data_IF_075772105876
#
_entry.id   IF_075772105876
#
_cell.length_a   1.000
_cell.length_b   1.000
_cell.length_c   1.000
_cell.angle_alpha   90.00
_cell.angle_beta   90.00
_cell.angle_gamma   90.00
#
_symmetry.space_group_name_H-M   'P 1'
#
loop_
_entity.id
_entity.type
_entity.pdbx_description
1 polymer ?
#
# COMPACT_ATOMS: atom_id res chain seq x y z
N UNK A 1 -12.18 7.26 -4.64
CA UNK A 1 -11.66 6.84 -5.39
C UNK A 1 -12.03 5.06 -4.73
N UNK A 2 -12.41 3.64 -5.70
CA UNK A 2 -12.10 2.82 -4.88
C UNK A 2 -11.01 1.94 -5.56
N UNK A 3 -10.68 0.70 -4.61
CA UNK A 3 -9.74 -0.36 -4.67
C UNK A 3 -10.99 -1.65 -4.25
N UNK A 4 -10.52 -2.34 -5.86
CA UNK A 4 -11.15 -3.53 -5.33
C UNK A 4 -9.97 -5.04 -4.15
N UNK A 5 -10.80 -5.83 -3.92
CA UNK A 5 -10.22 -6.92 -2.78
C UNK A 5 -9.45 -7.56 -4.03
N UNK A 6 -8.50 -7.93 -3.70
CA UNK A 6 -7.59 -8.76 -4.50
C UNK A 6 -6.62 -7.57 -5.64
N UNK A 7 -7.47 -6.52 -5.83
CA UNK A 7 -6.42 -5.50 -6.67
C UNK A 7 -4.57 -5.07 -6.11
N UNK A 8 -3.77 -4.94 -6.97
CA UNK A 8 -2.46 -4.49 -6.77
C UNK A 8 -2.22 -2.88 -5.69
N UNK A 9 -1.26 -3.08 -5.00
CA UNK A 9 -1.47 -1.51 -4.34
C UNK A 9 -1.00 -0.42 -4.99
N UNK A 10 0.17 -1.03 -6.30
CA UNK A 10 0.71 0.14 -7.05
C UNK A 10 -0.68 0.57 -8.08
N UNK A 11 -1.38 -0.49 -8.54
CA UNK A 11 -2.15 -0.05 -9.30
C UNK A 11 -3.09 0.93 -8.57
N UNK A 12 -3.77 0.73 -7.47
CA UNK A 12 -4.86 1.53 -6.86
C UNK A 12 -4.46 2.83 -6.58
N UNK A 13 -2.98 2.65 -6.43
CA UNK A 13 -2.35 3.84 -5.58
C UNK A 13 -2.66 4.63 -6.74
N UNK A 14 -1.93 4.65 -7.73
CA UNK A 14 -1.92 5.27 -9.56
C UNK A 14 -3.68 5.89 -10.06
N UNK A 15 -4.49 4.77 -9.91
CA UNK A 15 -5.57 5.28 -9.81
C UNK A 15 -6.95 6.68 -8.95
N UNK A 16 -5.47 6.25 -7.58
CA UNK A 16 -5.89 7.56 -6.62
C UNK A 16 -5.13 8.93 -6.94
N UNK A 17 -4.40 8.95 -7.60
CA UNK A 17 -3.09 9.74 -7.95
C UNK A 17 -2.06 9.84 -6.98
N UNK A 18 -2.09 8.86 -6.18
CA UNK A 18 -0.65 8.61 -5.19
C UNK A 18 0.38 7.61 -5.55
N UNK A 19 1.60 8.29 -5.68
CA UNK A 19 2.87 7.47 -5.88
C UNK A 19 3.36 6.96 -4.36
N UNK A 20 3.41 5.46 -4.50
CA UNK A 20 4.08 4.60 -3.90
C UNK A 20 5.43 4.73 -4.10
N UNK A 21 6.04 5.14 -3.50
CA UNK A 21 7.70 4.77 -4.31
C UNK A 21 7.95 3.10 -3.97
N UNK A 22 8.89 3.09 -5.00
CA UNK A 22 9.31 1.64 -5.36
C UNK A 22 10.86 1.78 -5.58
N UNK A 23 11.24 0.17 -5.30
CA UNK A 23 12.97 0.13 -5.45
C UNK A 23 12.91 -1.19 -5.81
N UNK A 24 13.18 -2.24 -5.52
CA UNK A 24 13.28 -3.53 -6.20
C UNK A 24 12.17 -4.51 -6.62
N UNK A 25 10.74 -4.03 -6.43
CA UNK A 25 9.88 -4.39 -6.45
C UNK A 25 9.61 -6.22 -6.26
N UNK A 26 10.26 -6.43 -5.37
CA UNK A 26 10.53 -7.82 -4.47
C UNK A 26 10.32 -8.01 -3.14
N UNK A 27 9.71 -6.86 -2.48
CA UNK A 27 9.23 -6.63 -0.86
C UNK A 27 10.38 -6.96 -0.37
N UNK A 28 11.98 -6.97 -0.68
CA UNK A 28 13.04 -6.74 0.04
C UNK A 28 13.60 -5.59 0.46
N UNK A 29 13.64 -4.49 -0.27
CA UNK A 29 14.11 -3.10 0.32
C UNK A 29 13.25 -2.51 1.03
N UNK A 30 12.31 -2.37 0.81
CA UNK A 30 11.34 -1.92 1.72
C UNK A 30 10.53 -0.72 1.06
N UNK A 31 11.34 -0.14 0.01
CA UNK A 31 11.02 1.82 -0.41
C UNK A 31 9.31 1.29 -0.65
N UNK A 32 8.46 0.13 -0.94
CA UNK A 32 7.32 -0.07 -1.34
C UNK A 32 6.49 0.26 0.10
N UNK A 33 6.71 0.17 1.18
CA UNK A 33 5.82 0.23 2.48
C UNK A 33 4.84 1.41 2.70
N UNK A 34 3.57 0.83 3.05
CA UNK A 34 2.54 1.62 3.16
C UNK A 34 1.78 0.94 4.43
N UNK A 35 0.87 1.96 5.56
CA UNK A 35 0.38 1.45 6.45
C UNK A 35 -0.98 1.40 6.27
N UNK A 36 -1.74 -0.08 6.37
CA UNK A 36 -3.06 -0.33 6.26
C UNK A 36 -3.47 -0.39 7.37
N UNK A 37 -4.74 0.47 7.70
CA UNK A 37 -5.82 -0.09 8.72
C UNK A 37 -4.70 0.15 10.11
N UNK A 38 -3.38 0.42 10.13
CA UNK A 38 -2.32 0.47 11.80
C UNK A 38 -1.32 -0.71 11.24
N UNK A 39 -1.22 -1.62 10.30
CA UNK A 39 -0.37 -2.53 9.69
C UNK A 39 0.50 -2.43 8.46
N UNK A 40 2.00 -2.27 8.80
CA UNK A 40 3.05 -1.79 7.65
C UNK A 40 2.61 -3.34 6.45
N UNK A 41 2.51 -2.95 5.20
CA UNK A 41 2.67 -3.71 4.61
C UNK A 41 3.81 -3.44 3.31
N UNK A 42 4.32 -4.04 2.29
CA UNK A 42 4.82 -4.33 1.45
C UNK A 42 4.06 -3.96 0.20
N UNK A 43 3.84 -3.05 -0.64
CA UNK A 43 2.79 -2.43 -1.43
C UNK A 43 3.12 -3.56 -2.65
N UNK A 44 4.43 -3.78 -3.18
CA UNK A 44 4.68 -4.14 -4.53
C UNK A 44 5.08 -5.59 -4.44
N UNK A 45 4.01 -6.15 -3.14
CA UNK A 45 4.47 -7.51 -3.58
C UNK A 45 2.85 -8.46 -2.81
N UNK A 46 2.13 -7.31 -2.20
CA UNK A 46 0.78 -7.38 -1.93
C UNK A 46 -0.23 -7.31 -2.61
N UNK A 47 -1.77 -7.02 -1.87
CA UNK A 47 -2.72 -6.99 -2.95
C UNK A 47 -3.81 -6.27 -1.86
N UNK A 48 -4.59 -5.38 -2.01
CA UNK A 48 -5.85 -4.82 -1.38
C UNK A 48 -6.62 -5.91 -0.97
N UNK A 49 -6.42 -5.88 0.59
CA UNK A 49 -7.45 -6.92 1.66
C UNK A 49 -9.15 -6.69 1.43
N UNK A 50 -9.70 -7.42 1.81
CA UNK A 50 -10.76 -7.59 1.99
C UNK A 50 -11.18 -6.64 3.37
N UNK A 51 -12.02 -5.58 3.51
CA UNK A 51 -12.39 -5.09 4.63
C UNK A 51 -13.70 -5.35 4.84
N UNK A 52 -14.46 -5.71 6.08
CA UNK A 52 -15.77 -5.92 6.26
C UNK A 52 -16.31 -4.47 6.71
N UNK A 53 -16.18 -3.69 7.11
CA UNK A 53 -16.11 -2.21 7.13
C UNK A 53 -16.43 -1.25 5.88
N UNK A 54 -15.63 -1.91 4.58
CA UNK A 54 -15.88 -1.27 2.98
C UNK A 54 -14.63 -0.12 3.23
N UNK A 55 -14.20 -0.39 4.28
CA UNK A 55 -12.96 1.30 4.11
C UNK A 55 -12.07 0.55 4.88
N UNK A 56 -10.49 1.39 3.68
CA UNK A 56 -8.85 1.06 4.57
C UNK A 56 -8.68 2.59 4.31
N UNK A 57 -8.09 2.68 5.50
CA UNK A 57 -6.91 3.87 5.91
C UNK A 57 -5.95 3.34 5.51
N UNK A 58 -4.91 4.41 4.51
CA UNK A 58 -3.82 4.02 3.40
C UNK A 58 -2.98 5.31 3.61
N UNK A 59 -1.89 4.93 4.19
CA UNK A 59 -0.41 5.91 4.39
C UNK A 59 0.40 5.48 4.34
N UNK A 60 1.99 6.25 3.92
CA UNK A 60 2.42 6.24 3.30
C UNK A 60 3.35 5.75 4.32
N UNK A 61 4.03 4.69 5.01
CA UNK A 61 5.22 4.18 5.81
C UNK A 61 5.84 4.91 6.07
N UNK A 62 6.00 6.44 7.07
CA UNK A 62 6.75 6.92 7.30
C UNK A 62 7.77 6.95 8.72
N UNK A 63 8.82 6.25 8.08
CA UNK A 63 9.48 5.87 9.61
C UNK A 63 10.05 7.37 10.30
N UNK A 64 10.09 8.19 11.32
CA UNK A 64 10.14 9.11 11.83
C UNK A 64 11.86 9.39 12.36
N UNK A 65 12.24 8.17 12.49
CA UNK A 65 13.57 8.25 12.85
C UNK A 65 14.75 8.58 11.48
N UNK A 66 14.36 8.62 10.68
CA UNK A 66 15.24 8.82 9.22
C UNK A 66 15.23 10.67 9.14
#
# INVERSE_FOLDING_TARGET
MTALPGQDWLEAARQAAVLIPTGCLGGSCGACEIEVNGRVVRACVSTVPSSPSGRLTVSLASDPHW
#
